data_IF_809235858741
#
_entry.id   IF_809235858741
#
_cell.length_a   1.000
_cell.length_b   1.000
_cell.length_c   1.000
_cell.angle_alpha   90.00
_cell.angle_beta   90.00
_cell.angle_gamma   90.00
#
_symmetry.space_group_name_H-M   'P 1'
#
loop_
_entity.id
_entity.type
_entity.pdbx_description
1 polymer ?
#
# COMPACT_ATOMS: atom_id res chain seq x y z
N UNK A 1 36.19 5.87 31.42
CA UNK A 1 35.04 5.90 32.14
C UNK A 1 33.76 6.94 31.20
N UNK A 2 32.95 6.41 30.55
CA UNK A 2 31.83 7.28 30.15
C UNK A 2 30.83 7.79 30.87
N UNK A 3 30.63 8.77 30.55
CA UNK A 3 29.80 9.60 31.71
C UNK A 3 28.53 9.46 31.10
N UNK A 4 27.36 8.68 31.00
CA UNK A 4 25.53 8.95 30.86
C UNK A 4 25.60 9.94 32.01
N UNK A 5 25.20 10.44 30.66
CA UNK A 5 23.86 12.18 31.06
C UNK A 5 22.86 11.53 31.51
N UNK A 6 22.36 12.18 32.50
CA UNK A 6 21.18 11.85 33.62
C UNK A 6 19.61 12.32 32.89
N UNK A 7 18.65 11.83 32.50
CA UNK A 7 17.62 11.65 31.93
C UNK A 7 17.16 12.99 32.19
N UNK A 8 17.18 13.52 33.71
CA UNK A 8 16.62 14.58 34.08
C UNK A 8 17.25 15.95 34.04
N UNK A 9 18.15 16.52 33.33
CA UNK A 9 19.05 17.35 32.71
C UNK A 9 18.34 18.09 31.17
N UNK A 10 17.95 16.87 30.54
CA UNK A 10 17.18 17.18 29.77
C UNK A 10 16.07 17.70 29.28
N UNK A 11 15.27 17.63 30.69
CA UNK A 11 13.71 18.46 30.79
C UNK A 11 13.59 19.92 30.57
N UNK A 12 14.62 20.75 31.41
CA UNK A 12 14.83 21.80 31.83
C UNK A 12 15.88 22.70 30.31
N UNK A 13 15.94 22.24 29.13
CA UNK A 13 16.88 22.57 28.20
C UNK A 13 15.72 22.90 27.02
N UNK A 14 14.16 22.54 27.45
CA UNK A 14 13.06 22.68 26.50
C UNK A 14 11.71 24.06 26.56
N UNK A 15 12.19 24.76 27.59
CA UNK A 15 11.39 25.24 28.31
C UNK A 15 11.56 27.00 27.65
N UNK A 16 12.28 27.13 27.01
CA UNK A 16 12.20 29.00 26.66
C UNK A 16 13.57 28.82 25.84
N UNK A 17 12.17 29.91 24.67
CA UNK A 17 13.38 30.67 23.52
C UNK A 17 12.72 29.59 22.29
N UNK A 18 12.49 30.46 21.19
CA UNK A 18 12.68 29.79 19.54
C UNK A 18 13.07 28.36 19.65
N UNK A 19 12.21 27.30 19.44
CA UNK A 19 12.62 26.11 19.69
C UNK A 19 14.00 25.52 18.25
N UNK A 20 15.23 26.07 18.40
CA UNK A 20 16.12 25.26 17.48
C UNK A 20 15.40 23.88 17.33
N UNK A 21 15.93 23.36 16.35
CA UNK A 21 15.53 22.07 15.84
C UNK A 21 16.35 20.68 16.53
N UNK A 22 15.80 20.34 17.70
CA UNK A 22 16.59 19.63 18.45
C UNK A 22 17.94 18.93 17.92
N UNK A 23 17.74 18.96 16.48
CA UNK A 23 18.93 18.53 15.70
C UNK A 23 20.39 19.29 15.61
N UNK A 24 19.88 20.36 16.18
CA UNK A 24 21.33 21.47 16.46
C UNK A 24 21.41 21.82 17.74
N UNK A 25 21.01 21.00 18.20
CA UNK A 25 21.11 21.06 20.12
C UNK A 25 21.64 19.74 20.85
N UNK A 26 21.49 18.93 20.35
CA UNK A 26 22.21 17.98 20.93
C UNK A 26 23.49 16.92 20.17
N UNK A 27 24.22 16.38 20.85
CA UNK A 27 25.49 15.36 20.24
C UNK A 27 24.94 14.63 19.73
N UNK A 28 25.50 14.13 18.87
CA UNK A 28 25.57 13.16 17.89
C UNK A 28 25.23 11.69 18.49
N UNK A 29 25.90 11.27 19.55
CA UNK A 29 25.54 10.12 20.60
C UNK A 29 24.39 10.42 20.72
N UNK A 30 23.55 11.56 21.44
CA UNK A 30 22.75 11.47 21.96
C UNK A 30 21.40 10.98 20.84
N UNK A 31 21.53 11.39 19.60
CA UNK A 31 20.75 11.24 18.39
C UNK A 31 20.84 9.98 18.31
N UNK A 32 21.90 9.01 18.29
CA UNK A 32 22.13 7.41 17.69
C UNK A 32 21.42 6.85 19.04
N UNK A 33 21.23 7.08 20.21
CA UNK A 33 20.74 6.42 21.39
C UNK A 33 19.04 6.65 21.10
N UNK A 34 18.71 8.21 20.71
CA UNK A 34 17.02 8.21 20.68
C UNK A 34 16.65 7.42 19.52
N UNK A 35 17.50 7.08 17.85
CA UNK A 35 17.22 6.81 16.93
C UNK A 35 17.68 4.78 17.15
N UNK A 36 18.42 4.74 17.98
CA UNK A 36 18.54 3.22 18.85
C UNK A 36 17.02 2.48 19.28
N UNK A 37 16.51 3.92 20.13
CA UNK A 37 15.44 3.58 20.63
C UNK A 37 13.78 3.49 20.00
N UNK A 38 13.92 4.63 19.38
CA UNK A 38 13.01 4.41 18.11
C UNK A 38 13.01 3.27 17.40
N UNK A 39 14.09 2.46 17.07
CA UNK A 39 14.32 1.53 15.82
C UNK A 39 14.19 0.19 16.52
N UNK A 40 13.75 0.05 18.38
CA UNK A 40 13.29 -1.17 18.60
C UNK A 40 12.02 -0.86 18.90
N UNK A 41 11.70 0.11 18.98
CA UNK A 41 9.91 0.36 19.38
C UNK A 41 9.20 0.59 18.53
N UNK A 42 9.70 1.28 17.66
CA UNK A 42 8.64 2.15 17.03
C UNK A 42 9.29 2.22 15.47
N UNK A 43 9.26 1.48 13.99
CA UNK A 43 10.39 1.80 13.57
C UNK A 43 8.59 2.76 12.34
N UNK A 44 7.38 2.89 12.58
CA UNK A 44 6.73 3.77 12.23
C UNK A 44 7.45 5.44 12.41
N UNK A 45 8.26 5.51 14.03
CA UNK A 45 8.23 6.21 14.56
C UNK A 45 9.89 6.75 13.70
N UNK A 46 10.68 5.49 13.28
CA UNK A 46 12.23 5.77 12.69
C UNK A 46 11.71 6.34 11.49
N UNK A 47 10.75 5.45 10.66
CA UNK A 47 10.68 5.94 9.02
C UNK A 47 10.19 7.60 9.21
N UNK A 48 9.04 8.03 9.87
CA UNK A 48 8.59 9.44 9.80
C UNK A 48 9.99 10.20 10.67
N UNK A 49 10.89 9.95 10.84
CA UNK A 49 12.15 10.59 11.37
C UNK A 49 13.13 10.65 10.62
N UNK A 50 13.51 9.64 9.14
CA UNK A 50 14.19 9.47 8.56
C UNK A 50 13.64 9.93 7.85
N UNK A 51 12.41 10.49 7.25
CA UNK A 51 11.99 11.50 6.12
C UNK A 51 11.91 12.94 6.80
N UNK A 52 11.99 13.34 8.23
CA UNK A 52 12.01 14.67 8.58
C UNK A 52 12.83 15.32 7.77
N UNK A 53 13.99 15.66 7.64
CA UNK A 53 14.84 16.11 6.71
C UNK A 53 16.25 15.65 6.38
N UNK A 54 16.50 15.57 5.32
CA UNK A 54 18.52 15.38 5.05
C UNK A 54 19.40 15.24 6.24
N UNK A 55 19.15 16.26 7.01
CA UNK A 55 20.23 16.58 8.27
C UNK A 55 20.16 15.23 9.40
N UNK A 56 18.70 14.75 9.46
CA UNK A 56 18.08 13.84 10.34
C UNK A 56 18.63 12.79 9.58
N UNK A 57 18.41 12.39 8.53
CA UNK A 57 18.42 11.36 7.77
C UNK A 57 19.98 10.99 7.79
N UNK A 58 21.25 11.99 7.60
CA UNK A 58 22.47 12.05 7.75
C UNK A 58 23.51 11.59 8.85
N UNK A 59 22.52 12.21 10.03
CA UNK A 59 22.26 11.83 11.24
C UNK A 59 22.15 10.61 11.44
N UNK A 60 21.38 10.01 11.44
CA UNK A 60 21.00 8.55 11.63
C UNK A 60 21.97 7.43 10.75
N UNK A 61 22.29 7.72 9.45
CA UNK A 61 23.30 7.17 9.11
C UNK A 61 24.53 7.30 9.03
N UNK A 62 25.26 8.18 9.53
CA UNK A 62 26.86 8.48 9.87
C UNK A 62 27.13 8.38 11.38
N UNK A 63 26.02 8.42 12.40
CA UNK A 63 26.77 8.20 13.95
C UNK A 63 26.21 6.92 14.17
N UNK A 64 25.49 5.62 13.68
CA UNK A 64 24.92 5.02 14.19
C UNK A 64 26.27 3.55 13.85
N UNK A 65 26.95 3.35 14.87
CA UNK A 65 28.14 2.12 15.14
C UNK A 65 27.55 0.55 13.91
N UNK A 66 26.05 0.81 13.94
CA UNK A 66 25.22 -0.01 12.81
C UNK A 66 24.70 0.20 11.94
N UNK A 67 25.09 1.38 11.58
CA UNK A 67 24.59 2.17 9.75
C UNK A 67 24.00 0.94 9.16
N UNK A 68 24.98 0.08 8.68
CA UNK A 68 24.64 -0.67 7.91
C UNK A 68 23.18 -1.69 8.34
N UNK A 69 22.93 -1.94 9.62
CA UNK A 69 21.90 -2.51 9.66
C UNK A 69 20.72 -2.34 9.68
N UNK A 70 20.83 -0.10 10.08
CA UNK A 70 19.21 0.21 10.28
C UNK A 70 19.38 0.67 9.16
N UNK A 71 20.01 0.94 8.43
CA UNK A 71 19.96 1.39 6.43
C UNK A 71 19.41 0.07 5.69
N UNK A 72 20.35 -1.01 6.57
CA UNK A 72 19.72 -2.48 5.70
C UNK A 72 18.29 -2.53 5.81
N UNK A 73 17.31 -2.27 7.20
CA UNK A 73 16.04 -2.33 7.61
C UNK A 73 15.47 -1.28 7.20
N UNK A 74 16.11 -0.13 7.10
CA UNK A 74 15.02 1.01 6.19
C UNK A 74 14.75 0.66 4.89
N UNK A 75 15.45 0.09 4.38
CA UNK A 75 15.89 -0.40 2.60
C UNK A 75 14.76 -1.55 2.75
N UNK A 76 15.09 -2.60 3.43
CA UNK A 76 14.21 -3.27 3.43
C UNK A 76 12.75 -3.33 3.64
N UNK A 77 12.34 -2.05 4.08
CA UNK A 77 11.05 -1.27 4.99
C UNK A 77 10.46 -0.79 3.39
N UNK A 78 11.53 -0.24 3.03
CA UNK A 78 11.15 0.64 1.51
C UNK A 78 10.45 -0.06 0.75
N UNK A 79 11.37 -1.87 0.58
CA UNK A 79 10.76 -2.41 -0.44
C UNK A 79 9.59 -3.43 -0.32
N UNK A 80 9.34 -3.18 0.95
CA UNK A 80 8.12 -3.87 1.25
C UNK A 80 7.25 -2.71 1.30
N UNK A 81 6.80 -1.25 1.25
CA UNK A 81 5.71 -1.10 1.07
C UNK A 81 5.61 0.05 -0.04
N UNK A 82 4.34 0.64 -0.44
CA UNK A 82 4.13 1.91 -1.56
C UNK A 82 3.85 3.20 -0.72
N UNK A 83 5.15 4.18 -0.67
CA UNK A 83 3.78 5.27 0.65
C UNK A 83 4.36 6.83 -0.56
N UNK A 84 3.85 7.38 0.10
CA UNK A 84 3.25 9.17 -0.65
C UNK A 84 4.72 9.13 -1.34
N UNK A 85 6.35 9.20 -0.94
CA UNK A 85 6.87 9.56 -1.56
C UNK A 85 7.40 8.83 -3.16
N UNK A 86 7.41 7.50 -2.85
CA UNK A 86 7.08 6.40 -4.10
C UNK A 86 6.19 6.95 -5.08
N UNK A 87 4.75 6.97 -4.75
CA UNK A 87 4.16 7.57 -5.33
C UNK A 87 4.52 8.66 -6.10
N UNK A 88 4.75 9.91 -5.33
CA UNK A 88 5.08 11.12 -5.86
C UNK A 88 6.10 11.22 -7.44
N UNK A 89 7.24 9.88 -6.86
CA UNK A 89 8.49 9.73 -7.90
C UNK A 89 7.74 8.84 -9.14
N UNK A 90 6.58 8.07 -9.21
CA UNK A 90 5.68 7.44 -10.17
C UNK A 90 5.15 8.99 -11.00
N UNK A 91 4.69 9.72 -10.52
CA UNK A 91 3.66 10.66 -11.34
C UNK A 91 4.48 11.90 -11.73
N UNK A 92 6.53 11.05 -11.59
CA UNK A 92 7.07 11.97 -12.00
C UNK A 92 7.30 13.33 -11.21
N UNK A 93 6.83 13.06 -9.94
CA UNK A 93 6.63 14.92 -8.60
C UNK A 93 8.17 14.41 -8.17
N UNK A 94 8.99 15.84 -7.94
CA UNK A 94 10.16 15.72 -7.38
C UNK A 94 9.86 15.67 -5.83
N UNK A 95 8.97 15.85 -5.31
CA UNK A 95 8.81 16.12 -3.51
C UNK A 95 7.78 15.58 -3.36
N UNK A 96 7.35 14.92 -2.93
CA UNK A 96 5.82 15.40 -1.41
C UNK A 96 5.70 15.73 -0.73
N UNK A 97 4.78 16.64 -0.11
CA UNK A 97 5.11 17.63 1.33
C UNK A 97 5.20 16.48 2.36
N UNK A 98 5.91 17.29 3.56
CA UNK A 98 6.37 16.54 4.52
C UNK A 98 4.85 16.25 5.49
N UNK A 99 4.37 16.97 5.39
CA UNK A 99 2.99 16.78 5.90
C UNK A 99 2.28 15.86 5.32
N UNK A 100 2.32 15.43 4.15
CA UNK A 100 1.63 14.32 3.68
C UNK A 100 2.16 12.86 3.79
N UNK A 101 3.46 13.05 3.94
CA UNK A 101 4.60 12.13 4.55
C UNK A 101 4.01 11.78 5.85
N UNK A 102 4.15 12.69 6.95
CA UNK A 102 4.05 12.75 8.03
C UNK A 102 2.33 12.27 8.48
N UNK A 103 1.48 12.83 7.57
CA UNK A 103 0.19 12.18 7.84
C UNK A 103 0.30 10.58 7.68
N UNK A 104 0.99 10.35 6.46
CA UNK A 104 0.46 8.82 6.19
C UNK A 104 1.24 8.28 7.04
N UNK A 105 2.55 8.53 7.45
CA UNK A 105 2.52 7.35 8.75
C UNK A 105 2.20 7.66 9.94
N UNK A 106 1.28 8.31 10.41
CA UNK A 106 0.71 8.26 11.32
C UNK A 106 -0.41 7.50 11.32
N UNK A 107 -0.91 7.19 9.88
CA UNK A 107 -1.91 5.68 10.19
C UNK A 107 -1.66 4.91 10.34
N UNK A 108 0.17 4.27 10.09
CA UNK A 108 0.29 3.06 10.37
C UNK A 108 0.00 2.55 12.25
N UNK A 109 -0.12 1.69 12.39
CA UNK A 109 -0.39 1.07 13.52
C UNK A 109 1.05 0.90 14.29
N UNK A 110 1.65 1.45 15.61
CA UNK A 110 3.00 1.17 16.04
C UNK A 110 3.27 -0.72 16.17
N UNK A 111 2.63 -1.68 16.05
CA UNK A 111 3.19 -2.89 16.13
C UNK A 111 2.84 -3.35 14.20
N UNK A 112 2.93 -2.57 13.16
CA UNK A 112 3.36 -2.91 11.76
C UNK A 112 4.06 -4.02 11.38
N UNK A 113 5.33 -4.00 12.37
CA UNK A 113 6.33 -4.52 12.33
C UNK A 113 6.36 -5.86 12.91
N UNK A 114 5.73 -5.70 13.90
CA UNK A 114 4.99 -7.39 14.40
C UNK A 114 4.20 -7.73 13.21
N UNK A 115 3.16 -7.24 13.07
CA UNK A 115 2.10 -7.63 12.02
C UNK A 115 2.87 -8.46 10.96
N UNK A 116 3.88 -7.11 9.81
CA UNK A 116 4.36 -8.00 8.94
C UNK A 116 5.46 -9.39 8.98
N UNK A 117 6.03 -8.93 10.23
CA UNK A 117 6.72 -9.98 10.81
C UNK A 117 6.14 -11.36 11.33
N UNK A 118 4.92 -11.38 11.21
CA UNK A 118 4.25 -12.36 11.89
C UNK A 118 4.22 -13.36 11.09
N UNK A 119 3.56 -14.86 11.27
CA UNK A 119 2.85 -15.75 10.57
C UNK A 119 1.46 -15.36 9.95
N UNK A 120 2.01 -15.77 8.17
CA UNK A 120 0.93 -15.69 7.68
C UNK A 120 -0.64 -16.25 8.08
N UNK A 121 -1.47 -16.01 8.50
CA UNK A 121 -2.86 -16.17 8.34
C UNK A 121 -3.98 -16.55 7.05
N UNK A 122 -3.37 -16.08 5.86
CA UNK A 122 -3.86 -16.16 4.67
C UNK A 122 -3.53 -17.72 4.23
N UNK A 123 -2.04 -17.55 3.90
CA UNK A 123 -1.44 -18.57 3.84
C UNK A 123 -1.36 -19.91 4.97
N UNK A 124 -1.89 -20.66 5.51
CA UNK A 124 -1.90 -21.21 6.84
C UNK A 124 -0.63 -22.70 6.76
N UNK A 125 -0.24 -22.94 5.73
CA UNK A 125 -0.07 -24.08 5.31
C UNK A 125 1.55 -23.23 5.26
N UNK A 126 1.44 -22.33 4.62
CA UNK A 126 3.10 -21.72 4.38
C UNK A 126 3.76 -21.12 5.94
N UNK A 127 5.15 -21.19 5.93
CA UNK A 127 5.81 -20.77 7.06
C UNK A 127 6.35 -19.39 6.77
N UNK A 128 5.66 -19.23 5.57
CA UNK A 128 6.34 -17.24 5.13
C UNK A 128 5.60 -16.49 6.13
N UNK A 129 6.37 -15.82 5.87
CA UNK A 129 5.55 -14.00 6.73
C UNK A 129 4.61 -13.24 5.87
N UNK A 130 3.50 -12.46 6.84
CA UNK A 130 2.80 -11.43 6.26
C UNK A 130 3.78 -10.35 5.24
N UNK A 131 4.51 -10.12 5.57
CA UNK A 131 5.99 -9.57 4.46
C UNK A 131 6.51 -10.12 2.93
N UNK A 132 6.79 -11.15 3.07
CA UNK A 132 6.83 -11.78 2.26
C UNK A 132 5.24 -12.55 1.20
N UNK A 133 4.48 -12.43 1.73
CA UNK A 133 3.16 -12.76 0.89
C UNK A 133 1.86 -11.42 0.76
N UNK A 134 1.88 -10.57 1.61
CA UNK A 134 1.51 -9.41 1.11
C UNK A 134 2.11 -8.27 0.37
N UNK A 135 1.29 -7.01 0.25
CA UNK A 135 2.01 -5.64 -0.32
C UNK A 135 1.24 -4.51 0.27
N UNK A 136 2.22 -3.85 1.00
CA UNK A 136 1.19 -2.87 1.48
C UNK A 136 1.83 -1.33 0.89
N UNK A 137 0.55 -0.62 0.62
CA UNK A 137 0.42 0.32 -0.53
C UNK A 137 -0.54 1.59 0.44
N UNK A 138 -0.24 2.91 0.43
CA UNK A 138 -0.81 3.89 0.62
C UNK A 138 -1.97 3.93 -0.16
N UNK A 139 -2.99 4.54 -0.40
CA UNK A 139 -3.73 5.03 -0.87
C UNK A 139 -4.59 5.99 -0.13
N UNK A 140 -3.53 7.37 -0.75
CA UNK A 140 -3.77 8.50 -0.55
C UNK A 140 -5.32 9.52 -1.13
N UNK A 141 -5.45 9.97 -0.45
CA UNK A 141 -6.87 11.14 -1.43
C UNK A 141 -6.27 11.69 -2.23
N UNK A 142 -5.36 12.39 -2.19
CA UNK A 142 -4.66 13.38 -3.42
C UNK A 142 -2.98 13.06 -3.75
N UNK A 143 -2.81 12.90 -4.79
CA UNK A 143 -1.05 12.83 -5.36
C UNK A 143 -1.14 14.10 -5.66
N UNK A 144 -0.28 14.97 -5.08
CA UNK A 144 0.16 16.71 -5.68
C UNK A 144 -1.32 17.01 -6.12
N UNK A 145 -1.78 17.37 -5.40
CA UNK A 145 -3.60 18.20 -5.24
C UNK A 145 -4.00 17.28 -6.59
N UNK A 146 -4.05 16.32 -6.93
CA UNK A 146 -4.89 15.77 -8.04
C UNK A 146 -5.50 14.39 -7.19
N UNK A 147 -6.77 13.94 -7.29
CA UNK A 147 -7.15 12.94 -6.42
C UNK A 147 -7.13 12.12 -7.23
N UNK A 148 -7.07 10.81 -6.35
CA UNK A 148 -6.68 9.46 -6.60
C UNK A 148 -8.32 8.59 -7.05
N UNK A 149 -7.82 8.27 -8.30
CA UNK A 149 -9.24 8.12 -8.72
C UNK A 149 -9.09 6.72 -9.72
N UNK A 150 -9.98 5.83 -9.94
CA UNK A 150 -9.57 4.76 -10.95
C UNK A 150 -9.39 5.04 -12.28
N UNK A 151 -9.43 6.15 -12.74
CA UNK A 151 -8.71 6.59 -13.86
C UNK A 151 -7.61 6.99 -14.14
N UNK A 152 -7.20 7.86 -12.96
CA UNK A 152 -6.07 8.55 -12.35
C UNK A 152 -4.72 7.15 -12.36
N UNK A 153 -4.84 6.14 -11.74
CA UNK A 153 -4.37 4.90 -11.75
C UNK A 153 -4.23 4.43 -12.88
N UNK A 154 -5.15 4.25 -13.39
CA UNK A 154 -5.09 3.03 -14.95
C UNK A 154 -3.63 4.17 -15.25
N UNK A 155 -3.71 5.58 -15.82
CA UNK A 155 -3.17 6.39 -16.39
C UNK A 155 -1.64 6.22 -16.07
N UNK A 156 -1.66 6.18 -14.99
CA UNK A 156 0.15 5.86 -14.06
C UNK A 156 0.51 4.42 -15.08
N UNK A 157 -0.45 3.53 -14.65
CA UNK A 157 0.30 2.34 -15.41
C UNK A 157 0.73 2.27 -16.42
N UNK A 158 -0.03 2.75 -16.99
CA UNK A 158 0.15 2.66 -18.66
C UNK A 158 1.85 3.83 -18.95
N UNK A 159 1.93 4.24 -18.42
CA UNK A 159 3.44 5.32 -18.19
C UNK A 159 4.14 4.27 -18.55
N UNK A 160 3.87 3.31 -17.24
CA UNK A 160 5.21 2.17 -16.85
C UNK A 160 5.21 1.10 -17.15
N UNK A 161 4.00 0.77 -17.97
CA UNK A 161 3.90 -0.72 -18.63
C UNK A 161 5.25 -0.77 -19.91
N UNK A 162 5.70 -1.79 -20.60
CA UNK A 162 6.25 -2.03 -21.48
C UNK A 162 5.32 -2.52 -22.79
N UNK A 163 4.16 -1.00 -22.68
CA UNK A 163 3.12 -1.29 -23.62
C UNK A 163 3.82 -1.39 -25.04
N UNK A 164 4.08 -2.35 -25.90
CA UNK A 164 4.00 -2.22 -27.20
C UNK A 164 2.50 -1.86 -27.99
N UNK A 165 2.34 -0.59 -28.23
CA UNK A 165 1.21 0.21 -28.20
C UNK A 165 0.36 -0.36 -29.43
N UNK A 166 1.07 -0.72 -30.65
CA UNK A 166 0.75 -1.99 -31.65
C UNK A 166 0.54 -3.01 -31.52
N UNK A 167 0.57 -3.90 -30.34
CA UNK A 167 -0.33 -4.69 -29.48
C UNK A 167 -1.38 -4.58 -28.99
N UNK A 168 -1.42 -3.04 -28.49
CA UNK A 168 -3.17 -3.13 -28.13
C UNK A 168 -4.20 -3.47 -28.85
N UNK A 169 -4.24 -4.71 -29.59
CA UNK A 169 -5.33 -4.59 -30.75
C UNK A 169 -6.24 -4.34 -29.51
N UNK A 170 -7.28 -3.32 -30.14
CA UNK A 170 -8.40 -2.90 -30.17
C UNK A 170 -9.59 -4.07 -30.39
N UNK A 171 -9.69 -5.55 -30.05
CA UNK A 171 -10.06 -5.82 -30.48
C UNK A 171 -11.49 -5.29 -30.64
N UNK A 172 -12.51 -5.41 -31.22
CA UNK A 172 -13.86 -5.13 -31.11
C UNK A 172 -14.63 -6.61 -30.75
N UNK A 173 -14.08 -6.75 -29.08
CA UNK A 173 -14.99 -7.27 -28.30
C UNK A 173 -16.51 -7.55 -28.28
N UNK A 174 -16.69 -6.00 -28.86
CA UNK A 174 -17.94 -5.82 -29.03
C UNK A 174 -19.31 -6.91 -29.71
N UNK A 175 -18.72 -8.00 -30.40
CA UNK A 175 -19.21 -8.80 -30.45
C UNK A 175 -19.32 -9.80 -29.65
N UNK A 176 -18.39 -10.04 -28.74
CA UNK A 176 -18.67 -11.01 -27.48
C UNK A 176 -20.04 -10.85 -26.43
N UNK A 177 -20.15 -9.19 -26.18
CA UNK A 177 -21.26 -8.58 -25.51
C UNK A 177 -21.85 -7.67 -26.30
N UNK A 178 -22.81 -7.56 -27.11
CA UNK A 178 -23.49 -6.48 -27.73
C UNK A 178 -24.12 -5.93 -27.15
N UNK A 179 -24.29 -4.26 -26.62
CA UNK A 179 -24.65 -3.69 -26.16
C UNK A 179 -24.26 -3.09 -24.49
N UNK A 180 -22.86 -3.74 -24.46
CA UNK A 180 -22.30 -3.16 -23.68
C UNK A 180 -20.76 -1.85 -23.96
N UNK A 181 -21.44 -0.46 -23.35
CA UNK A 181 -20.05 0.68 -23.97
C UNK A 181 -19.28 0.61 -23.14
N UNK A 182 -18.02 0.47 -24.08
CA UNK A 182 -16.64 -0.02 -23.56
C UNK A 182 -16.08 1.45 -23.47
N UNK A 183 -15.45 1.91 -21.96
CA UNK A 183 -14.66 3.81 -22.12
C UNK A 183 -13.12 2.95 -21.75
N UNK A 184 -12.75 3.22 -22.97
CA UNK A 184 -11.36 3.04 -23.12
C UNK A 184 -10.52 4.05 -22.46
N UNK A 185 -9.95 3.73 -20.87
CA UNK A 185 -9.68 3.93 -20.26
C UNK A 185 -8.09 4.05 -20.11
N UNK A 186 -6.92 4.77 -20.22
CA UNK A 186 -5.08 4.53 -20.32
C UNK A 186 -5.09 3.59 -18.72
N UNK A 187 -4.11 2.40 -19.90
CA UNK A 187 -3.44 1.57 -18.20
C UNK A 187 -4.46 0.46 -18.05
N UNK A 188 -5.92 0.58 -18.54
CA UNK A 188 -6.22 -0.87 -18.42
C UNK A 188 -6.65 -1.40 -19.21
N UNK A 189 -6.30 -2.74 -19.46
CA UNK A 189 -7.03 -3.82 -20.48
C UNK A 189 -8.34 -3.87 -21.01
N UNK A 190 -8.99 -3.57 -19.68
CA UNK A 190 -10.67 -3.33 -20.11
C UNK A 190 -11.32 -2.60 -18.34
N UNK A 191 -12.11 -2.18 -18.59
CA UNK A 191 -12.65 -1.11 -17.47
C UNK A 191 -13.94 -0.89 -17.70
N UNK A 192 -15.00 -1.49 -16.97
CA UNK A 192 -16.63 -1.41 -17.59
C UNK A 192 -16.76 0.00 -17.35
N UNK A 193 -17.25 0.51 -18.29
CA UNK A 193 -18.06 1.80 -18.20
C UNK A 193 -18.55 2.57 -16.83
N UNK A 194 -19.69 1.38 -16.42
CA UNK A 194 -20.41 1.70 -15.26
C UNK A 194 -19.82 1.74 -14.08
N UNK A 195 -18.49 0.75 -14.03
CA UNK A 195 -17.51 0.82 -12.62
C UNK A 195 -17.08 1.91 -12.65
N UNK A 196 -16.78 2.90 -13.65
CA UNK A 196 -15.91 4.03 -14.06
C UNK A 196 -16.88 4.98 -13.57
N UNK A 197 -18.17 5.17 -13.94
CA UNK A 197 -19.46 5.55 -13.56
C UNK A 197 -19.73 5.58 -12.43
N UNK A 198 -19.68 4.89 -11.35
CA UNK A 198 -19.96 5.12 -10.43
C UNK A 198 -19.07 5.15 -8.90
N UNK A 199 -17.44 4.20 -9.44
CA UNK A 199 -16.43 4.31 -8.77
C UNK A 199 -15.66 4.96 -9.34
N UNK A 200 -15.65 6.33 -9.86
CA UNK A 200 -14.36 6.83 -10.14
C UNK A 200 -14.52 7.90 -9.29
N UNK A 201 -14.55 8.02 -8.31
CA UNK A 201 -15.11 8.70 -7.31
C UNK A 201 -13.26 8.82 -6.07
N UNK A 202 -13.22 9.94 -5.77
CA UNK A 202 -12.11 10.21 -5.27
C UNK A 202 -12.39 9.48 -3.48
N UNK A 203 -11.22 9.46 -2.92
CA UNK A 203 -11.27 8.68 -1.25
C UNK A 203 -11.85 9.63 -0.28
N UNK A 204 -12.51 9.68 0.67
CA UNK A 204 -12.77 10.31 1.34
C UNK A 204 -11.67 10.55 2.46
N UNK A 205 -10.66 9.56 2.81
CA UNK A 205 -10.05 9.47 3.81
C UNK A 205 -8.72 8.62 3.03
N UNK A 206 -7.78 9.49 3.28
CA UNK A 206 -6.27 8.17 2.90
C UNK A 206 -6.08 7.17 3.80
N UNK A 207 -5.51 5.89 3.74
CA UNK A 207 -5.32 4.64 4.25
C UNK A 207 -4.23 4.05 3.67
N UNK A 208 -3.72 3.11 4.61
CA UNK A 208 -2.97 2.21 3.92
C UNK A 208 -3.79 0.89 4.16
N UNK A 209 -3.74 -0.02 2.33
CA UNK A 209 -3.66 -1.57 2.46
C UNK A 209 -2.82 -2.92 2.44
N UNK A 210 -2.95 -3.50 3.63
CA UNK A 210 -1.89 -4.61 3.53
C UNK A 210 -2.82 -5.87 2.59
N UNK A 211 -2.44 -5.71 1.47
CA UNK A 211 -3.50 -7.03 0.77
C UNK A 211 -2.14 -7.68 0.06
N UNK A 212 -2.74 -9.54 0.38
CA UNK A 212 -1.90 -10.47 0.13
C UNK A 212 -1.73 -10.56 -1.20
N UNK A 213 -0.84 -10.93 -1.82
CA UNK A 213 -0.18 -11.47 -3.58
C UNK A 213 -0.99 -12.40 -3.85
N UNK A 214 -1.32 -13.04 -3.60
CA UNK A 214 -2.18 -14.23 -3.61
C UNK A 214 -3.94 -14.43 -3.52
N UNK A 215 -4.34 -15.28 -3.88
CA UNK A 215 -6.11 -15.48 -3.62
C UNK A 215 -6.01 -16.14 -1.97
N UNK A 216 -6.81 -16.18 -1.63
CA UNK A 216 -7.55 -17.06 -0.26
C UNK A 216 -7.54 -18.32 -0.94
N UNK A 217 -7.00 -19.55 -0.35
CA UNK A 217 -7.04 -20.73 -0.36
C UNK A 217 -8.46 -21.13 -0.50
N UNK A 218 -8.91 -21.94 -1.42
CA UNK A 218 -10.30 -22.66 -1.50
C UNK A 218 -11.14 -21.29 -1.95
N UNK A 219 -11.02 -20.46 -1.98
CA UNK A 219 -11.81 -19.22 -2.51
C UNK A 219 -12.36 -19.10 -4.06
N UNK A 220 -11.90 -19.88 -4.84
CA UNK A 220 -11.80 -19.63 -6.35
C UNK A 220 -13.23 -20.49 -6.17
N UNK A 221 -13.99 -20.19 -7.43
CA UNK A 221 -15.43 -20.27 -7.68
C UNK A 221 -16.28 -20.65 -6.86
N UNK A 222 -16.42 -20.02 -5.35
CA UNK A 222 -16.89 -19.65 -4.12
C UNK A 222 -18.03 -18.31 -4.65
N UNK A 223 -19.34 -18.44 -4.47
CA UNK A 223 -20.31 -17.09 -4.09
C UNK A 223 -19.37 -16.33 -3.42
N UNK A 224 -19.94 -15.51 -3.49
CA UNK A 224 -19.46 -14.21 -2.82
C UNK A 224 -19.95 -13.64 -1.73
N UNK A 225 -21.35 -14.06 -0.86
CA UNK A 225 -21.64 -14.57 0.18
C UNK A 225 -20.46 -15.64 1.13
N UNK A 226 -20.38 -16.74 0.18
CA UNK A 226 -19.34 -17.55 1.10
C UNK A 226 -17.99 -17.39 1.13
N UNK A 227 -17.33 -16.35 0.13
CA UNK A 227 -16.24 -15.81 0.25
C UNK A 227 -16.38 -14.65 1.10
N UNK A 228 -17.26 -14.13 1.17
CA UNK A 228 -17.00 -13.15 2.35
C UNK A 228 -16.97 -13.67 3.94
N UNK A 229 -17.95 -14.71 4.26
CA UNK A 229 -17.88 -15.43 5.50
C UNK A 229 -16.56 -16.22 6.01
N UNK A 230 -15.78 -16.63 4.71
CA UNK A 230 -14.17 -17.22 4.79
C UNK A 230 -13.48 -15.68 5.35
N UNK A 231 -13.78 -14.68 4.91
CA UNK A 231 -12.66 -13.62 5.32
C UNK A 231 -13.72 -13.07 6.88
N UNK A 232 -14.34 -13.08 7.15
CA UNK A 232 -15.02 -13.30 8.32
C UNK A 232 -14.25 -14.05 9.25
N UNK A 233 -14.35 -15.67 8.94
CA UNK A 233 -13.73 -16.54 9.79
C UNK A 233 -12.01 -16.82 10.35
N UNK A 234 -11.29 -16.37 8.94
CA UNK A 234 -10.20 -15.73 9.04
C UNK A 234 -9.61 -14.72 9.60
N UNK A 235 -10.48 -13.44 10.09
CA UNK A 235 -10.72 -11.98 10.75
C UNK A 235 -10.58 -12.74 12.35
N UNK A 236 -11.46 -13.18 12.92
CA UNK A 236 -11.67 -14.51 13.94
C UNK A 236 -10.84 -15.21 14.55
N UNK A 237 -9.69 -15.94 13.12
CA UNK A 237 -9.00 -17.20 13.64
C UNK A 237 -7.75 -16.45 14.10
N UNK A 238 -7.43 -15.15 13.51
CA UNK A 238 -6.44 -14.64 13.40
C UNK A 238 -5.84 -13.57 14.05
N UNK A 239 -7.17 -13.16 14.58
CA UNK A 239 -7.09 -11.63 15.39
C UNK A 239 -6.97 -10.56 14.46
N UNK A 240 -6.63 -10.47 13.26
CA UNK A 240 -6.53 -9.54 12.19
C UNK A 240 -7.92 -8.80 11.82
N UNK A 241 -8.20 -7.76 11.82
CA UNK A 241 -9.49 -7.39 11.24
C UNK A 241 -9.07 -7.58 9.53
N UNK A 242 -9.55 -8.77 8.95
CA UNK A 242 -9.47 -8.77 7.74
C UNK A 242 -10.85 -8.42 7.01
N UNK A 243 -10.53 -7.76 5.80
CA UNK A 243 -11.61 -7.15 4.86
C UNK A 243 -11.77 -8.07 3.64
N UNK A 244 -12.83 -7.85 2.88
CA UNK A 244 -12.82 -7.47 1.36
C UNK A 244 -12.46 -6.61 1.28
N UNK A 245 -11.46 -6.52 -0.07
CA UNK A 245 -11.16 -4.64 -0.45
C UNK A 245 -12.23 -4.09 -1.79
N UNK A 246 -11.91 -3.06 -0.98
CA UNK A 246 -12.46 -1.95 -2.42
C UNK A 246 -12.22 -2.09 -3.61
N UNK A 247 -12.34 -1.82 -4.75
CA UNK A 247 -11.97 -1.44 -5.89
C UNK A 247 -10.87 -0.64 -6.43
N UNK A 248 -10.81 -0.01 -5.46
CA UNK A 248 -10.13 1.19 -5.06
C UNK A 248 -8.64 1.11 -4.65
N UNK A 249 -8.66 0.16 -3.76
CA UNK A 249 -7.90 -0.47 -2.81
C UNK A 249 -7.19 -1.69 -3.56
N UNK A 250 -7.60 -1.99 -4.19
CA UNK A 250 -7.63 -3.84 -5.16
C UNK A 250 -6.37 -3.14 -6.08
N UNK A 251 -7.16 -2.05 -7.08
CA UNK A 251 -6.26 -1.78 -7.95
C UNK A 251 -5.01 -0.77 -7.82
N UNK A 252 -4.76 0.06 -7.08
CA UNK A 252 -3.82 0.48 -6.23
C UNK A 252 -3.15 -0.14 -5.94
N UNK A 253 -3.42 -1.42 -4.87
CA UNK A 253 -2.26 -2.53 -4.22
C UNK A 253 -1.23 -3.35 -5.32
N UNK A 254 -2.19 -3.59 -6.84
CA UNK A 254 -2.04 -4.31 -7.77
C UNK A 254 -0.95 -3.45 -8.73
N UNK A 255 -1.99 -1.94 -9.09
CA UNK A 255 -0.62 -0.91 -10.19
C UNK A 255 0.60 -0.71 -8.95
N UNK A 256 0.43 -0.23 -7.72
CA UNK A 256 1.39 0.02 -6.75
C UNK A 256 2.64 -1.35 -7.16
N UNK A 257 1.71 -2.69 -6.84
CA UNK A 257 3.17 -3.26 -6.86
C UNK A 257 3.59 -3.41 -7.98
N UNK A 258 3.28 -3.78 -9.04
CA UNK A 258 3.92 -3.99 -10.34
C UNK A 258 4.77 -2.57 -10.20
N UNK A 259 4.66 -1.73 -10.07
CA UNK A 259 5.31 -0.43 -10.13
C UNK A 259 6.67 -0.29 -9.43
N UNK A 260 6.53 -0.90 -8.88
CA UNK A 260 7.46 -1.26 -7.39
C UNK A 260 8.54 -2.67 -7.92
N UNK A 261 8.03 -3.94 -8.31
CA UNK A 261 8.60 -5.32 -8.23
C UNK A 261 8.45 -5.52 -9.74
N UNK A 262 8.03 -4.80 -10.52
CA UNK A 262 7.36 -5.52 -11.91
C UNK A 262 7.42 -6.20 -12.37
N UNK A 263 6.24 -6.96 -10.95
CA UNK A 263 5.81 -8.07 -11.18
C UNK A 263 4.54 -8.38 -11.16
N UNK A 264 3.33 -8.34 -12.67
CA UNK A 264 2.25 -8.62 -12.07
C UNK A 264 1.46 -9.71 -11.27
N UNK A 265 0.34 -8.62 -10.43
CA UNK A 265 -0.30 -9.74 -9.33
C UNK A 265 -1.53 -9.95 -9.76
N UNK A 266 -1.79 -11.44 -9.64
CA UNK A 266 -3.19 -11.85 -10.24
C UNK A 266 -3.41 -12.06 -11.65
N UNK A 267 -2.45 -12.56 -12.12
CA UNK A 267 -2.03 -12.37 -13.64
C UNK A 267 -3.17 -13.49 -14.28
N UNK A 268 -3.02 -14.06 -15.59
CA UNK A 268 -3.42 -15.00 -16.35
C UNK A 268 -5.31 -15.70 -15.72
N UNK A 269 -6.42 -14.86 -15.94
CA UNK A 269 -7.45 -15.53 -15.78
C UNK A 269 -7.56 -15.54 -14.12
N UNK A 270 -7.20 -14.44 -13.77
CA UNK A 270 -7.78 -14.59 -12.16
C UNK A 270 -7.74 -13.40 -11.44
N UNK A 271 -8.63 -13.32 -10.88
CA UNK A 271 -9.25 -12.05 -10.15
C UNK A 271 -9.35 -12.02 -8.78
N UNK A 272 -9.47 -10.66 -8.43
CA UNK A 272 -10.07 -10.41 -7.18
C UNK A 272 -11.29 -10.00 -6.99
N UNK A 273 -11.76 -10.92 -6.32
CA UNK A 273 -13.64 -10.15 -5.95
C UNK A 273 -13.75 -8.77 -4.54
N UNK A 274 -13.75 -7.92 -5.09
CA UNK A 274 -14.56 -6.72 -4.21
C UNK A 274 -15.28 -6.22 -3.57
N UNK A 275 -15.40 -5.48 -2.60
CA UNK A 275 -17.03 -4.95 -1.90
C UNK A 275 -17.80 -4.44 -2.96
N UNK A 276 -17.64 -4.22 -3.78
CA UNK A 276 -18.42 -3.23 -4.72
C UNK A 276 -19.17 -3.92 -5.30
N UNK A 277 -20.67 -3.79 -5.59
CA UNK A 277 -21.63 -4.10 -6.61
C UNK A 277 -22.20 -3.58 -7.72
N UNK A 278 -22.13 -3.67 -8.99
CA UNK A 278 -22.76 -2.78 -9.64
C UNK A 278 -23.61 -4.11 -10.47
N UNK A 279 -25.02 -4.01 -10.68
CA UNK A 279 -25.48 -4.42 -11.31
C UNK A 279 -25.98 -5.46 -11.41
N UNK A 280 -26.09 -6.08 -10.01
CA UNK A 280 -26.34 -7.37 -9.43
C UNK A 280 -24.84 -8.39 -9.22
N UNK A 281 -23.51 -7.74 -9.55
CA UNK A 281 -22.44 -8.56 -9.86
C UNK A 281 -21.51 -7.73 -8.85
N UNK A 282 -20.71 -8.43 -8.54
CA UNK A 282 -18.95 -8.28 -7.33
C UNK A 282 -18.49 -7.50 -8.55
N UNK A 283 -18.14 -6.08 -8.36
CA UNK A 283 -16.49 -5.68 -9.23
C UNK A 283 -15.63 -6.84 -9.24
N UNK A 284 -14.98 -7.00 -9.90
CA UNK A 284 -13.39 -8.24 -9.95
C UNK A 284 -12.41 -7.62 -10.38
N UNK A 285 -11.64 -7.40 -10.27
CA UNK A 285 -9.98 -6.71 -10.07
C UNK A 285 -8.68 -7.83 -10.49
N UNK A 286 -8.54 -7.83 -11.89
CA UNK A 286 -7.06 -8.60 -11.86
C UNK A 286 -6.62 -9.23 -13.23
N UNK A 287 -6.69 -9.91 -13.76
CA UNK A 287 -6.27 -10.49 -14.97
C UNK A 287 -4.90 -9.24 -15.55
N UNK A 288 -3.98 -9.24 -14.97
CA UNK A 288 -2.79 -8.01 -15.47
C UNK A 288 -2.34 -8.33 -15.73
N UNK A 289 -1.22 -8.07 -17.16
CA UNK A 289 -0.52 -7.98 -17.85
C UNK A 289 0.11 -7.15 -18.73
N UNK A 290 0.69 -7.48 -19.58
CA UNK A 290 1.22 -6.35 -20.50
C UNK A 290 0.86 -6.02 -21.31
N UNK A 291 -0.24 -5.98 -21.01
CA UNK A 291 -2.11 -5.02 -22.22
C UNK A 291 -2.66 -4.53 -20.94
N UNK A 292 -1.97 -4.14 -19.96
CA UNK A 292 -2.89 -3.11 -18.36
C UNK A 292 -3.82 -4.40 -17.59
N UNK A 293 -4.84 -3.33 -16.55
CA UNK A 293 -5.47 -4.16 -15.36
C UNK A 293 -6.71 -4.36 -16.04
N UNK A 294 -7.62 -5.27 -16.10
CA UNK A 294 -8.95 -5.90 -16.27
C UNK A 294 -9.83 -5.19 -14.65
N UNK A 295 -10.60 -4.33 -14.51
CA UNK A 295 -11.22 -4.48 -13.67
C UNK A 295 -13.14 -4.45 -14.17
N UNK A 296 -13.63 -5.38 -13.91
CA UNK A 296 -15.43 -5.99 -14.29
C UNK A 296 -16.05 -6.45 -13.21
N UNK A 297 -17.25 -6.37 -13.86
CA UNK A 297 -18.54 -6.54 -12.74
C UNK A 297 -18.98 -8.31 -13.80
N UNK A 298 -18.31 -8.98 -12.70
CA UNK A 298 -19.22 -10.60 -13.71
C UNK A 298 -19.79 -11.14 -12.42
N UNK A 299 -20.88 -12.24 -13.09
CA UNK A 299 -20.78 -13.41 -12.07
C UNK A 299 -19.61 -14.16 -11.55
N UNK A 300 -20.19 -15.48 -10.66
CA UNK A 300 -19.46 -16.37 -9.94
C UNK A 300 -18.81 -16.91 -11.12
N UNK A 301 -17.20 -16.88 -11.45
CA UNK A 301 -16.84 -17.56 -11.98
C UNK A 301 -15.40 -18.57 -11.74
N UNK A 302 -14.82 -19.55 -11.88
CA UNK A 302 -13.84 -20.34 -11.29
C UNK A 302 -12.42 -19.53 -11.31
N UNK A 303 -12.41 -18.44 -12.09
CA UNK A 303 -11.48 -17.72 -12.07
C UNK A 303 -11.35 -16.79 -10.59
N UNK A 304 -12.47 -16.24 -10.25
CA UNK A 304 -12.71 -15.21 -9.20
C UNK A 304 -12.38 -15.64 -7.72
N UNK A 305 -11.46 -15.52 -7.21
CA UNK A 305 -11.40 -15.54 -5.49
C UNK A 305 -11.36 -14.28 -4.64
N UNK A 306 -10.94 -14.58 -3.57
CA UNK A 306 -10.70 -13.04 -2.56
C UNK A 306 -9.70 -13.47 -2.37
N UNK A 307 -9.28 -11.67 -1.95
CA UNK A 307 -7.94 -11.64 -1.52
C UNK A 307 -8.05 -10.53 -0.28
N UNK A 308 -7.93 -11.19 0.72
CA UNK A 308 -8.19 -10.24 2.00
C UNK A 308 -7.68 -9.23 2.30
N UNK A 309 -7.82 -8.46 2.35
CA UNK A 309 -7.13 -6.77 2.72
C UNK A 309 -7.07 -6.46 4.39
N UNK A 310 -5.96 -5.82 5.04
CA UNK A 310 -6.38 -5.40 6.34
C UNK A 310 -6.76 -3.73 6.04
N UNK A 311 -7.28 -2.80 6.21
CA UNK A 311 -7.01 -1.76 6.04
C UNK A 311 -6.64 -1.07 7.18
N UNK A 312 -5.96 0.30 6.87
CA UNK A 312 -5.60 1.05 8.34
C UNK A 312 -5.87 2.78 8.54
N UNK A 313 -6.45 3.14 9.07
CA UNK A 313 -6.93 4.61 8.64
C UNK A 313 -7.46 5.02 9.86
N UNK A 314 -7.21 6.54 9.98
CA UNK A 314 -7.40 6.98 10.80
C UNK A 314 -8.59 6.69 11.90
N UNK A 315 -8.59 6.54 12.99
CA UNK A 315 -9.76 6.30 13.89
C UNK A 315 -10.66 7.44 14.02
N UNK A 316 -11.74 7.52 13.25
CA UNK A 316 -12.59 8.56 14.22
C UNK A 316 -13.21 8.16 15.47
N UNK A 317 -12.72 9.14 16.45
CA UNK A 317 -13.36 9.34 17.58
C UNK A 317 -14.56 10.12 17.41
#
# INVERSE_FOLDING_TARGET
>A
MQRICPLNEAKSLFLSTSIDEPINCLPPECFACIFHHLNTINLAGLLASVLVNKKWQKNIIYNSDKSDDLKSKIDEVHKLFLGPQQWAKFYGIKFCSDEEIQKAFSILPRDIFETLNSKCSVFPTSEKLVKETHTLVYVSKLINGRKITLTNLGKLAIRKLPLDKSKVVFDNISSYYPGMERKKLEGYKYIRADVVAVLDKSLDQPHWVLLPIDLLEGSRGRCYEAQKKMVQELSKKSGFSYTVPKTIDAVASIIGHFLRSKEYLFGLATYIRCQHNIDRHQVAVGNFKEEGLCVNSSPDSNDIGIAPCIIFQEKRW
#
